data_IF_303487195575
#
_entry.id   IF_303487195575
#
_cell.length_a   1.000
_cell.length_b   1.000
_cell.length_c   1.000
_cell.angle_alpha   90.00
_cell.angle_beta   90.00
_cell.angle_gamma   90.00
#
_symmetry.space_group_name_H-M   'P 1'
#
loop_
_entity.id
_entity.type
_entity.pdbx_description
1 polymer ?
#
# COMPACT_ATOMS: atom_id res chain seq x y z
N UNK A 1 -10.26 -2.84 -8.11
CA UNK A 1 -11.31 -1.93 -7.39
C UNK A 1 -10.72 -0.49 -7.68
N UNK A 2 -9.42 -0.38 -7.50
CA UNK A 2 -8.88 1.00 -7.35
C UNK A 2 -8.63 1.27 -8.98
N UNK A 3 -7.97 0.48 -9.44
CA UNK A 3 -7.24 0.64 -10.60
C UNK A 3 -8.62 0.45 -12.14
N UNK A 4 -10.14 0.06 -11.41
CA UNK A 4 -11.10 0.71 -12.46
C UNK A 4 -11.71 2.10 -11.63
N UNK A 5 -11.99 2.17 -10.88
CA UNK A 5 -12.70 3.21 -9.81
C UNK A 5 -11.98 4.94 -9.46
N UNK A 6 -10.86 4.42 -9.26
CA UNK A 6 -9.70 5.82 -8.73
C UNK A 6 -8.62 6.37 -9.97
N UNK A 7 -8.21 5.31 -10.48
CA UNK A 7 -6.89 5.28 -11.57
C UNK A 7 -7.28 6.54 -12.83
N UNK A 8 -8.73 5.97 -13.14
CA UNK A 8 -9.37 6.83 -14.57
C UNK A 8 -9.57 8.34 -14.54
N UNK A 9 -9.67 8.59 -12.61
CA UNK A 9 -10.36 9.20 -12.37
C UNK A 9 -9.04 10.52 -11.91
N UNK A 10 -7.73 10.61 -12.44
CA UNK A 10 -6.30 10.93 -12.13
C UNK A 10 -5.70 11.54 -13.04
N UNK A 11 -5.70 12.47 -13.85
CA UNK A 11 -5.24 13.01 -14.91
C UNK A 11 -4.30 14.12 -14.34
N UNK A 12 -4.01 14.65 -13.49
CA UNK A 12 -2.87 15.61 -12.39
C UNK A 12 -2.86 14.98 -11.55
N UNK A 13 -1.37 15.10 -11.48
CA UNK A 13 -0.27 14.41 -10.28
C UNK A 13 -1.84 14.57 -8.75
N UNK A 14 -1.91 13.19 -8.57
CA UNK A 14 -2.94 13.10 -7.16
C UNK A 14 -2.46 11.70 -6.16
N UNK A 15 -2.02 12.02 -5.23
CA UNK A 15 -1.25 11.20 -4.33
C UNK A 15 -2.93 10.49 -3.44
N UNK A 16 -2.77 9.18 -4.03
CA UNK A 16 -3.44 8.15 -3.41
C UNK A 16 -2.79 7.74 -2.11
N UNK A 17 -3.25 8.13 -1.09
CA UNK A 17 -2.51 7.88 0.66
C UNK A 17 -3.66 6.76 1.33
N UNK A 18 -2.73 5.84 2.71
CA UNK A 18 -3.53 5.13 3.54
C UNK A 18 -4.55 3.88 3.34
N UNK A 19 -3.17 3.26 1.98
CA UNK A 19 -3.58 1.84 1.97
C UNK A 19 -3.75 0.51 2.78
N UNK A 20 -4.40 -0.16 3.17
CA UNK A 20 -5.01 -1.28 3.74
C UNK A 20 -3.74 -2.04 3.95
N UNK A 21 -3.51 -2.32 4.76
CA UNK A 21 -2.44 -3.04 5.55
C UNK A 21 -2.16 -4.52 5.35
N UNK A 22 -3.32 -5.15 4.94
CA UNK A 22 -3.29 -6.49 3.68
C UNK A 22 -2.97 -6.28 2.28
N UNK A 23 -2.66 -5.14 1.78
CA UNK A 23 -2.40 -5.01 0.65
C UNK A 23 -0.42 -4.43 0.65
N UNK A 24 -0.27 -4.18 1.94
CA UNK A 24 0.77 -3.54 2.13
C UNK A 24 1.97 -3.65 3.27
N UNK A 25 2.35 -5.80 3.04
CA UNK A 25 2.90 -6.28 4.04
C UNK A 25 4.47 -5.38 4.37
N UNK A 26 5.04 -4.57 3.66
CA UNK A 26 6.82 -3.70 3.94
C UNK A 26 6.08 -2.48 4.44
N UNK A 27 4.75 -2.02 4.63
CA UNK A 27 4.76 -0.83 4.64
C UNK A 27 4.11 -0.98 6.42
N UNK A 28 4.77 0.41 7.23
CA UNK A 28 4.92 0.73 8.33
C UNK A 28 2.82 0.54 8.63
N UNK A 29 2.50 0.49 9.54
CA UNK A 29 1.08 0.89 10.13
C UNK A 29 0.68 1.95 10.48
N UNK A 30 -0.55 2.47 9.84
CA UNK A 30 -0.77 4.14 10.21
C UNK A 30 -1.11 4.82 11.58
N UNK A 31 -0.28 5.65 12.01
CA UNK A 31 -0.18 5.84 13.29
C UNK A 31 -1.60 6.48 14.30
N UNK A 32 -2.20 7.07 13.18
CA UNK A 32 -3.47 6.97 14.15
C UNK A 32 -4.91 6.14 13.39
N UNK A 33 -5.37 5.23 12.53
CA UNK A 33 -5.81 4.51 11.84
C UNK A 33 -6.05 3.40 11.57
N UNK A 34 -6.52 2.70 12.16
CA UNK A 34 -6.24 1.03 12.15
C UNK A 34 -6.16 0.39 11.26
N UNK A 35 -5.69 -0.53 10.96
CA UNK A 35 -5.59 -1.21 9.45
C UNK A 35 -5.22 -0.70 8.34
N UNK A 36 -4.89 0.39 8.28
CA UNK A 36 -3.77 1.05 7.34
C UNK A 36 -2.67 1.25 7.38
N UNK A 37 -1.91 2.00 6.58
CA UNK A 37 -1.09 2.04 6.25
C UNK A 37 -0.14 3.45 5.81
N UNK A 38 0.89 3.62 6.60
CA UNK A 38 1.24 5.13 5.69
C UNK A 38 1.88 5.03 4.57
N UNK A 39 1.42 4.83 3.21
CA UNK A 39 1.70 4.40 2.30
C UNK A 39 1.08 5.09 1.29
N UNK A 40 1.51 5.67 0.34
CA UNK A 40 1.08 6.19 -0.80
C UNK A 40 1.83 5.80 -2.04
N UNK A 41 0.50 5.97 -2.83
CA UNK A 41 1.09 5.47 -4.93
C UNK A 41 0.88 7.21 -5.29
N UNK A 42 1.66 7.67 -6.22
CA UNK A 42 1.40 9.01 -7.23
C UNK A 42 0.53 8.51 -8.89
N UNK A 43 -0.01 8.98 -8.97
CA UNK A 43 -0.84 8.61 -10.33
C UNK A 43 -0.76 9.97 -11.23
N UNK A 44 -0.28 9.91 -12.39
CA UNK A 44 -0.15 10.92 -13.27
C UNK A 44 -0.76 10.37 -14.35
N UNK A 45 -1.63 11.01 -15.37
CA UNK A 45 -2.23 10.44 -17.01
C UNK A 45 -2.96 9.03 -16.64
N UNK A 46 -3.39 9.05 -15.06
CA UNK A 46 -4.32 7.54 -15.11
C UNK A 46 -3.14 6.21 -15.22
N UNK A 47 -1.78 6.56 -14.58
CA UNK A 47 -0.84 5.38 -14.51
C UNK A 47 -0.18 5.94 -13.28
N UNK A 48 0.08 4.92 -12.61
CA UNK A 48 0.81 4.91 -10.99
C UNK A 48 2.49 4.92 -11.39
N UNK A 49 3.33 6.14 -10.85
CA UNK A 49 4.20 6.70 -11.24
C UNK A 49 5.40 6.37 -10.13
N UNK A 50 5.01 6.36 -8.94
CA UNK A 50 5.47 6.16 -7.69
C UNK A 50 4.75 5.41 -7.00
N UNK A 51 5.55 4.52 -5.81
CA UNK A 51 5.04 4.08 -4.82
C UNK A 51 6.18 4.27 -3.64
N UNK A 52 5.71 4.25 -2.54
CA UNK A 52 6.30 5.07 -1.48
C UNK A 52 5.57 4.82 -0.20
N UNK A 53 6.54 4.38 1.07
CA UNK A 53 5.97 4.18 2.32
C UNK A 53 6.55 4.09 3.46
N UNK A 54 6.17 4.41 4.71
CA UNK A 54 7.57 4.46 5.77
C UNK A 54 7.42 2.85 5.73
N UNK A 55 9.12 2.58 6.11
CA UNK A 55 8.82 1.06 6.31
C UNK A 55 8.95 0.78 7.26
N UNK A 56 8.19 -0.85 7.37
CA UNK A 56 7.99 -1.44 8.72
C UNK A 56 9.31 -1.80 8.68
N UNK A 57 9.58 -1.25 10.42
CA UNK A 57 11.07 -1.42 10.90
C UNK A 57 10.65 -2.24 12.20
N UNK A 58 9.97 -3.17 12.11
CA UNK A 58 9.70 -4.39 13.23
C UNK A 58 9.78 -4.97 12.92
N UNK A 59 10.76 -5.93 13.59
CA UNK A 59 11.02 -7.36 12.52
C UNK A 59 10.18 -8.68 12.90
N UNK A 60 9.80 -8.33 13.95
CA UNK A 60 8.19 -9.65 14.39
C UNK A 60 7.32 -9.27 14.03
N UNK A 61 6.74 -8.15 13.56
CA UNK A 61 5.64 -8.09 13.01
C UNK A 61 5.96 -7.98 11.43
N UNK A 62 7.03 -8.02 10.66
CA UNK A 62 7.76 -7.91 9.97
C UNK A 62 7.44 -9.87 9.66
N UNK A 63 8.12 -10.70 10.29
CA UNK A 63 7.98 -11.61 9.72
C UNK A 63 6.70 -12.30 10.28
N UNK A 64 5.70 -11.88 11.25
CA UNK A 64 4.33 -12.16 10.56
C UNK A 64 3.60 -12.24 9.41
N UNK A 65 3.62 -10.96 8.78
CA UNK A 65 3.33 -10.47 7.33
C UNK A 65 3.85 -11.45 6.46
N UNK A 66 5.31 -12.06 6.60
CA UNK A 66 6.04 -12.75 5.84
C UNK A 66 4.95 -13.92 5.78
N UNK A 67 5.22 -14.50 6.83
CA UNK A 67 4.13 -16.21 7.41
C UNK A 67 2.66 -16.11 6.64
N UNK A 68 1.94 -14.96 6.86
CA UNK A 68 1.09 -14.75 6.47
C UNK A 68 0.56 -14.37 4.64
N UNK A 69 1.89 -13.84 3.94
CA UNK A 69 2.17 -13.69 2.46
C UNK A 69 2.25 -15.37 1.84
N UNK A 70 3.65 -16.29 2.27
CA UNK A 70 3.45 -17.18 2.55
C UNK A 70 2.48 -18.37 2.27
N UNK A 71 1.24 -17.84 3.56
CA UNK A 71 0.24 -19.15 3.34
C UNK A 71 -0.55 -18.44 2.09
N UNK A 72 -0.88 -17.38 1.61
CA UNK A 72 -1.40 -17.29 0.77
C UNK A 72 -1.21 -16.54 -1.04
N UNK A 73 0.04 -17.52 -0.71
CA UNK A 73 0.59 -17.67 -2.60
C UNK A 73 0.33 -16.41 -2.94
N UNK A 74 0.50 -15.18 -2.85
CA UNK A 74 0.05 -13.87 -3.26
C UNK A 74 1.55 -13.56 -3.73
N UNK A 75 1.56 -14.08 -5.34
CA UNK A 75 2.62 -13.23 -6.23
C UNK A 75 2.29 -12.11 -6.55
N UNK A 76 2.77 -10.85 -6.47
CA UNK A 76 3.05 -9.46 -6.71
C UNK A 76 1.56 -9.43 -7.49
#
# INVERSE_FOLDING_TARGET
>A
LVGHFIEPHCPNPTFFCDHPQIMSPLAKYHRSISGLTERFELFVCYKELCNAYTKLNDPIVQREMFELQAKVNFIF
#
